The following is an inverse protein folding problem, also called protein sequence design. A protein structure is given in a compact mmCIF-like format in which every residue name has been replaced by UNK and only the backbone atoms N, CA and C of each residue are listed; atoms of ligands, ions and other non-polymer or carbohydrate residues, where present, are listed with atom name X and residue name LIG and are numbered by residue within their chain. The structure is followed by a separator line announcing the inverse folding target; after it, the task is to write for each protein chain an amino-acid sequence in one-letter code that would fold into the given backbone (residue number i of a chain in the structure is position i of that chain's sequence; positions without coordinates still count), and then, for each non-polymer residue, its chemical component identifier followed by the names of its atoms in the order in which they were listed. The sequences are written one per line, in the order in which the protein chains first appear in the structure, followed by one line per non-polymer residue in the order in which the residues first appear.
data_IF_418636181531
#
_entry.id   IF_418636181531
#
_cell.length_a   1.000
_cell.length_b   1.000
_cell.length_c   1.000
_cell.angle_alpha   90.00
_cell.angle_beta   90.00
_cell.angle_gamma   90.00
#
_symmetry.space_group_name_H-M   'P 1'
#
loop_
_entity.id
_entity.type
_entity.pdbx_description
1 polymer ?
#
# COMPACT_ATOMS: atom_id res chain seq x y z
N UNK A 1 4.77 -0.80 -2.74
CA UNK A 1 3.59 -1.13 -3.16
C UNK A 1 2.78 -0.81 -2.02
N UNK A 2 1.36 -0.17 -1.46
CA UNK A 2 0.40 -0.06 -0.70
C UNK A 2 -0.81 -1.04 -0.93
N UNK A 3 -0.55 -2.22 -1.19
CA UNK A 3 -1.34 -3.59 -1.50
C UNK A 3 -2.85 -2.94 -0.91
N UNK A 4 -3.05 -2.61 0.34
CA UNK A 4 -4.47 -2.34 1.19
C UNK A 4 -4.98 -1.01 0.80
N UNK A 5 -4.11 -0.61 -0.43
CA UNK A 5 -4.77 0.89 -0.47
C UNK A 5 -6.52 0.70 -1.56
N UNK A 6 -6.22 -0.71 -2.31
CA UNK A 6 -7.02 -0.94 -3.48
C UNK A 6 -8.42 -1.69 -2.63
N UNK A 7 -9.40 -1.13 -2.81
CA UNK A 7 -10.95 -1.83 -2.20
C UNK A 7 -10.76 -3.08 -2.85
N UNK A 8 -11.02 -3.26 -3.70
CA UNK A 8 -11.03 -4.83 -4.56
C UNK A 8 -10.32 -6.09 -3.86
N UNK A 9 -8.91 -5.33 -3.35
CA UNK A 9 -7.70 -6.33 -3.16
C UNK A 9 -8.33 -6.46 -1.45
N UNK A 10 -8.86 -5.83 -0.66
CA UNK A 10 -9.00 -5.76 0.72
C UNK A 10 -10.10 -6.25 0.53
N UNK A 11 -11.59 -6.48 0.13
CA UNK A 11 -12.71 -7.29 -0.51
C UNK A 11 -11.89 -8.70 -0.72
N UNK A 12 -11.39 -9.20 -1.58
CA UNK A 12 -10.54 -10.71 -1.84
C UNK A 12 -10.11 -11.27 0.14
N UNK A 13 -9.32 -10.28 0.37
CA UNK A 13 -8.63 -10.86 1.28
C UNK A 13 -9.38 -10.96 2.48
N UNK A 14 -10.52 -10.10 2.80
CA UNK A 14 -11.94 -10.11 3.69
C UNK A 14 -12.95 -11.75 3.32
N UNK A 15 -12.35 -11.99 2.18
CA UNK A 15 -13.50 -13.19 1.41
C UNK A 15 -13.08 -13.98 1.83
N UNK A 16 -11.52 -14.21 1.92
CA UNK A 16 -10.76 -15.23 2.35
C UNK A 16 -10.87 -15.81 3.71
N UNK A 17 -10.56 -14.52 4.30
CA UNK A 17 -10.88 -15.05 5.99
C UNK A 17 -11.95 -15.87 6.46
N UNK A 18 -13.42 -15.11 5.94
CA UNK A 18 -14.80 -15.43 6.03
C UNK A 18 -15.03 -16.95 5.79
N UNK A 19 -14.20 -17.01 4.87
CA UNK A 19 -14.06 -18.26 3.88
C UNK A 19 -13.25 -19.69 5.08
N UNK A 20 -12.29 -19.19 5.24
CA UNK A 20 -11.52 -20.03 6.49
C UNK A 20 -11.61 -20.32 7.69
N UNK A 21 -12.53 -19.27 8.14
CA UNK A 21 -13.16 -19.10 9.66
C UNK A 21 -14.09 -20.19 9.43
N UNK A 22 -15.07 -20.11 8.45
CA UNK A 22 -15.96 -20.94 8.26
C UNK A 22 -16.08 -22.42 8.19
N UNK A 23 -14.97 -22.40 7.44
CA UNK A 23 -14.51 -23.97 7.07
C UNK A 23 -14.18 -24.84 8.29
N UNK A 24 -12.82 -23.97 8.98
CA UNK A 24 -12.29 -24.39 10.20
C UNK A 24 -12.24 -24.13 11.56
N UNK A 25 -13.75 -23.15 12.05
CA UNK A 25 -13.91 -22.68 13.46
C UNK A 25 -14.57 -24.61 13.68
N UNK A 26 -14.39 -25.43 14.04
CA UNK A 26 -14.87 -26.54 15.13
C UNK A 26 -14.68 -26.36 16.47
N UNK A 27 -14.99 -27.14 17.07
CA UNK A 27 -15.36 -26.83 18.80
C UNK A 27 -14.17 -27.41 18.85
N UNK A 28 -13.42 -28.36 18.35
CA UNK A 28 -11.91 -29.58 18.62
C UNK A 28 -11.26 -28.87 18.26
N UNK A 29 -11.18 -27.63 17.42
CA UNK A 29 -9.59 -26.62 16.93
C UNK A 29 -9.18 -25.61 17.90
N UNK A 30 -8.07 -25.97 18.29
CA UNK A 30 -7.10 -24.72 19.08
C UNK A 30 -7.07 -23.43 18.32
N UNK A 31 -7.41 -22.64 19.20
CA UNK A 31 -7.63 -21.15 18.54
C UNK A 31 -6.39 -20.71 17.89
N UNK A 32 -5.07 -21.28 18.76
CA UNK A 32 -3.33 -20.83 18.22
C UNK A 32 -3.47 -21.70 17.07
N UNK A 33 -3.94 -22.67 17.14
CA UNK A 33 -3.89 -23.42 15.50
C UNK A 33 -4.51 -22.82 14.53
N UNK A 34 -5.71 -22.36 14.48
CA UNK A 34 -6.20 -21.55 13.86
C UNK A 34 -6.33 -20.38 13.50
N UNK A 35 -5.28 -19.72 14.49
CA UNK A 35 -4.37 -18.04 13.78
C UNK A 35 -3.16 -18.77 12.90
N UNK A 36 -2.19 -19.66 13.58
CA UNK A 36 -0.99 -19.93 12.87
C UNK A 36 -1.32 -20.14 11.13
N UNK A 37 -2.86 -21.22 11.02
CA UNK A 37 -3.08 -21.58 10.10
C UNK A 37 -3.91 -20.22 9.17
N UNK A 38 -4.82 -19.81 9.84
CA UNK A 38 -5.38 -18.41 9.24
C UNK A 38 -4.34 -17.17 8.33
N UNK A 39 -3.03 -16.91 9.37
CA UNK A 39 -2.26 -15.98 8.82
C UNK A 39 -1.56 -16.78 7.69
N UNK A 40 -0.85 -18.17 7.67
CA UNK A 40 -0.33 -18.72 6.62
C UNK A 40 -0.90 -18.06 5.75
N UNK A 41 -2.55 -18.81 5.50
CA UNK A 41 -3.26 -18.77 4.00
C UNK A 41 -3.21 -17.13 4.13
N UNK A 42 -3.91 -16.29 4.94
CA UNK A 42 -3.69 -14.46 4.47
C UNK A 42 -2.12 -14.35 3.86
N UNK A 43 -0.89 -14.80 4.49
CA UNK A 43 0.11 -13.83 4.03
C UNK A 43 1.01 -15.01 2.49
N UNK A 44 -0.35 -16.21 2.28
CA UNK A 44 0.00 -16.87 1.37
C UNK A 44 -0.71 -16.35 -0.15
N UNK A 45 -1.98 -15.50 -0.07
CA UNK A 45 -3.24 -14.65 -0.74
C UNK A 45 -2.48 -13.91 -0.84
N UNK A 46 -1.79 -12.93 -0.09
CA UNK A 46 -1.11 -11.31 -0.34
C UNK A 46 -0.02 -12.05 -1.06
N UNK A 47 1.04 -12.85 -1.03
CA UNK A 47 1.93 -13.59 -2.01
C UNK A 47 1.73 -13.80 -3.48
N UNK A 48 -0.05 -13.99 -3.54
CA UNK A 48 -0.21 -14.40 -4.82
C UNK A 48 -0.90 -13.57 -5.76
N UNK A 49 -1.34 -12.59 -4.44
CA UNK A 49 -2.13 -11.31 -5.50
C UNK A 49 -0.77 -10.35 -6.01
N UNK A 50 0.20 -10.19 -5.01
CA UNK A 50 1.46 -9.54 -5.18
C UNK A 50 2.14 -10.08 -6.59
N UNK A 51 2.15 -11.45 -7.03
CA UNK A 51 2.47 -11.94 -8.00
C UNK A 51 1.69 -11.61 -9.47
N UNK A 52 0.66 -11.83 -9.14
CA UNK A 52 -0.44 -11.53 -10.39
C UNK A 52 -0.33 -9.71 -10.39
N UNK A 53 0.11 -9.37 -9.51
CA UNK A 53 0.04 -7.59 -10.33
C UNK A 53 1.59 -7.60 -10.46
N UNK A 54 2.12 -7.75 -9.89
CA UNK A 54 3.50 -7.98 -10.82
C UNK A 54 3.31 -8.18 -12.10
N UNK A 55 3.00 -9.21 -12.48
CA UNK A 55 2.56 -9.75 -14.09
C UNK A 55 2.09 -8.65 -15.02
N UNK A 56 0.99 -8.28 -14.70
CA UNK A 56 -0.36 -7.26 -15.18
C UNK A 56 1.24 -6.05 -15.56
N UNK A 57 1.89 -5.40 -14.49
CA UNK A 57 2.74 -4.03 -14.49
C UNK A 57 4.01 -4.45 -15.29
N UNK A 58 4.01 -5.82 -15.70
CA UNK A 58 5.13 -6.44 -16.51
C UNK A 58 4.61 -6.34 -17.70
N UNK A 59 3.69 -6.62 -18.08
CA UNK A 59 2.45 -6.84 -19.57
C UNK A 59 2.36 -5.31 -19.99
N UNK A 60 1.73 -4.56 -19.05
CA UNK A 60 1.82 -3.04 -19.11
C UNK A 60 2.76 -2.10 -19.71
N UNK A 61 4.23 -2.56 -18.70
CA UNK A 61 5.58 -1.91 -19.49
C UNK A 61 5.66 -2.34 -20.68
N UNK A 62 5.72 -4.11 -21.23
CA UNK A 62 6.24 -4.30 -22.43
C UNK A 62 5.13 -3.89 -23.28
N UNK A 63 4.02 -3.80 -23.15
CA UNK A 63 3.24 -2.65 -24.33
C UNK A 63 3.70 -1.84 -24.41
N UNK A 64 3.26 -0.61 -23.31
CA UNK A 64 3.31 0.34 -24.01
C UNK A 64 5.44 0.58 -24.60
N UNK A 65 6.51 -0.31 -24.44
CA UNK A 65 7.93 -0.31 -24.53
C UNK A 65 7.67 -0.48 -26.30
N UNK A 66 6.57 -1.83 -26.83
CA UNK A 66 6.13 -1.86 -28.16
C UNK A 66 5.87 -0.85 -28.65
N UNK A 67 4.44 -0.43 -28.22
CA UNK A 67 3.74 0.80 -28.72
C UNK A 67 4.78 2.51 -28.94
N UNK A 68 5.79 1.92 -28.35
CA UNK A 68 6.88 3.41 -28.20
C UNK A 68 7.20 3.23 -29.61
N UNK A 69 7.67 1.66 -29.78
CA UNK A 69 8.61 1.66 -31.18
C UNK A 69 7.95 1.43 -31.74
N UNK A 70 6.73 1.21 -32.13
CA UNK A 70 5.94 1.44 -33.30
C UNK A 70 5.84 2.60 -33.94
N UNK A 71 5.40 3.89 -32.72
CA UNK A 71 5.02 5.20 -32.77
C UNK A 71 5.96 5.82 -33.57
N UNK A 72 7.65 5.23 -32.73
CA UNK A 72 8.88 6.00 -33.17
C UNK A 72 9.00 5.56 -34.87
N UNK A 73 8.65 4.68 -35.29
CA UNK A 73 8.76 3.73 -36.48
C UNK A 73 8.03 4.94 -37.78
N UNK A 74 6.59 4.84 -37.00
CA UNK A 74 5.30 5.64 -37.77
C UNK A 74 5.99 7.04 -37.74
N UNK A 75 6.50 7.77 -36.94
CA UNK A 75 6.87 8.97 -36.68
C UNK A 75 7.98 9.86 -37.73
N UNK A 76 8.98 8.60 -37.74
CA UNK A 76 10.29 8.81 -38.73
C UNK A 76 10.15 8.99 -39.89
N UNK A 77 8.90 8.38 -40.48
CA UNK A 77 8.21 8.16 -41.83
C UNK A 77 7.36 9.42 -42.22
N UNK A 78 6.52 9.64 -41.12
CA UNK A 78 5.77 10.53 -41.20
C UNK A 78 6.00 12.21 -41.04
N UNK A 79 6.45 12.05 -40.22
CA UNK A 79 6.92 14.04 -39.10
C UNK A 79 5.68 14.43 -38.31
N UNK A 80 4.64 13.78 -38.39
CA UNK A 80 3.34 14.07 -37.88
C UNK A 80 3.67 14.96 -36.28
N UNK A 81 3.16 16.35 -35.84
CA UNK A 81 2.96 16.57 -34.07
C UNK A 81 1.74 15.52 -33.81
N UNK A 82 1.13 14.87 -33.97
CA UNK A 82 0.21 14.27 -33.28
C UNK A 82 0.33 13.07 -33.18
N UNK A 83 1.63 12.38 -33.83
CA UNK A 83 2.23 11.30 -33.41
C UNK A 83 2.98 11.53 -32.53
N UNK A 84 3.97 12.18 -32.28
CA UNK A 84 4.69 13.40 -31.44
C UNK A 84 4.28 13.43 -29.99
N UNK A 85 2.83 14.17 -30.50
CA UNK A 85 1.87 14.45 -29.25
C UNK A 85 1.23 12.91 -27.85
N UNK A 86 1.06 11.60 -28.82
CA UNK A 86 0.95 10.30 -28.42
C UNK A 86 2.23 9.72 -27.87
N UNK A 87 3.35 9.71 -29.11
CA UNK A 87 4.67 9.33 -28.47
C UNK A 87 5.26 9.84 -26.77
N UNK A 88 5.19 11.19 -26.58
CA UNK A 88 5.55 11.73 -25.32
C UNK A 88 4.40 11.20 -24.46
N UNK A 89 3.52 11.08 -24.35
CA UNK A 89 2.13 10.45 -23.62
C UNK A 89 2.56 8.94 -22.88
N UNK A 90 2.82 8.18 -24.11
CA UNK A 90 3.37 6.96 -23.53
C UNK A 90 4.20 6.85 -23.22
N UNK A 91 5.96 7.77 -23.44
CA UNK A 91 6.94 8.17 -22.76
C UNK A 91 6.73 8.50 -21.46
N UNK A 92 6.07 9.44 -21.02
CA UNK A 92 5.49 10.05 -19.78
C UNK A 92 5.17 8.60 -19.15
N UNK A 93 3.82 7.63 -19.21
CA UNK A 93 3.34 6.85 -18.43
C UNK A 93 4.65 5.56 -18.07
N UNK A 94 5.47 5.67 -19.66
CA UNK A 94 6.70 4.79 -18.86
C UNK A 94 7.48 5.36 -18.21
N UNK A 95 8.23 6.22 -17.98
CA UNK A 95 8.81 7.35 -17.20
C UNK A 95 8.02 7.07 -15.53
N UNK A 96 6.61 7.34 -15.43
CA UNK A 96 6.02 7.17 -14.42
C UNK A 96 6.28 5.60 -13.59
N UNK A 97 6.02 5.09 -14.08
CA UNK A 97 6.33 3.49 -13.79
C UNK A 97 7.86 2.99 -13.42
N UNK A 98 8.30 3.26 -14.38
CA UNK A 98 10.31 3.85 -13.67
C UNK A 98 10.25 4.74 -12.75
N UNK A 99 9.88 5.71 -12.15
CA UNK A 99 10.02 6.32 -11.74
C UNK A 99 9.34 5.56 -10.27
N UNK A 100 8.11 4.88 -10.40
CA UNK A 100 7.77 4.74 -8.97
C UNK A 100 8.42 3.45 -8.48
N UNK A 101 9.01 2.33 -9.00
CA UNK A 101 10.11 1.43 -9.41
C UNK A 101 11.32 2.30 -8.43
N UNK A 102 12.22 3.48 -8.75
CA UNK A 102 13.22 3.95 -8.39
C UNK A 102 12.62 4.67 -6.96
N UNK A 103 11.35 5.29 -6.58
CA UNK A 103 11.16 5.77 -5.26
C UNK A 103 10.88 4.40 -4.58
N UNK A 104 10.62 3.51 -4.86
CA UNK A 104 9.99 1.91 -3.87
C UNK A 104 11.85 1.75 -3.57
N UNK A 105 12.72 1.61 -4.61
CA UNK A 105 14.25 1.62 -4.69
C UNK A 105 14.86 1.97 -3.32
N UNK A 106 14.57 3.43 -3.47
CA UNK A 106 14.98 4.20 -2.71
C UNK A 106 14.49 3.72 -1.00
N UNK A 107 13.12 3.79 -1.34
CA UNK A 107 12.89 3.54 0.63
C UNK A 107 13.04 2.45 1.08
N UNK A 108 13.47 1.12 -0.14
CA UNK A 108 13.98 -0.19 0.72
C UNK A 108 15.06 0.38 1.21
N UNK A 109 16.10 0.98 0.35
CA UNK A 109 17.65 1.24 0.56
C UNK A 109 17.48 1.96 2.31
N UNK A 110 16.67 3.22 2.10
CA UNK A 110 16.03 3.87 3.71
C UNK A 110 16.44 2.87 4.34
N UNK A 111 14.67 2.30 4.79
CA UNK A 111 14.64 0.98 5.32
C UNK A 111 15.30 0.50 5.73
N UNK A 112 16.66 -0.14 5.26
CA UNK A 112 17.90 -1.09 5.59
C UNK A 112 18.95 0.05 6.32
N UNK A 113 18.78 1.32 6.12
CA UNK A 113 19.97 2.15 6.56
C UNK A 113 18.91 2.51 8.18
N UNK A 114 17.69 2.62 8.12
CA UNK A 114 17.55 2.72 9.41
C UNK A 114 17.35 1.39 10.31
N UNK A 115 17.04 0.08 9.60
CA UNK A 115 17.07 -0.90 10.68
C UNK A 115 18.14 -1.62 10.81
N UNK A 116 19.39 -1.44 10.04
CA UNK A 116 20.39 -2.38 10.27
C UNK A 116 21.83 -1.25 10.44
N UNK A 117 21.66 -0.18 10.34
CA UNK A 117 22.30 0.80 11.11
C UNK A 117 23.30 0.46 12.58
N UNK A 118 24.28 0.92 12.53
CA UNK A 118 25.31 1.28 14.13
C UNK A 118 23.84 1.73 15.23
N UNK A 119 24.33 1.24 16.34
CA UNK A 119 23.01 2.29 17.42
C UNK A 119 23.30 3.50 17.35
N UNK A 120 24.47 4.29 16.81
CA UNK A 120 24.32 5.50 16.91
C UNK A 120 23.08 6.22 15.51
N UNK A 121 23.31 5.51 14.77
CA UNK A 121 22.35 5.83 13.44
C UNK A 121 21.08 5.48 13.60
N UNK A 122 20.59 4.52 14.62
CA UNK A 122 18.91 3.78 14.96
C UNK A 122 18.96 5.42 15.92
N UNK A 123 19.65 5.57 17.06
CA UNK A 123 19.29 6.65 17.77
C UNK A 123 19.00 7.94 16.93
N UNK A 124 19.59 8.08 15.81
CA UNK A 124 19.26 9.64 15.71
C UNK A 124 18.50 9.09 14.34
N UNK A 125 17.96 8.21 13.79
CA UNK A 125 16.41 8.25 12.93
C UNK A 125 15.37 8.20 14.09
N UNK A 126 15.43 7.64 14.84
CA UNK A 126 14.54 7.72 16.24
C UNK A 126 14.62 9.21 16.50
N UNK A 127 15.57 10.08 16.75
CA UNK A 127 14.94 11.58 17.27
C UNK A 127 14.67 12.24 15.88
N UNK A 128 15.04 11.74 15.01
CA UNK A 128 14.87 12.37 13.76
C UNK A 128 12.89 11.97 13.12
N UNK A 129 12.44 10.84 14.27
CA UNK A 129 11.01 10.27 13.91
C UNK A 129 10.32 11.57 14.77
N UNK A 130 10.80 11.57 16.17
CA UNK A 130 10.18 12.46 17.49
C UNK A 130 10.17 13.23 16.80
N UNK A 131 11.66 13.96 16.53
CA UNK A 131 11.13 15.53 15.98
C UNK A 131 10.06 15.23 14.71
N UNK A 132 10.16 15.09 13.73
CA UNK A 132 8.83 14.67 12.30
C UNK A 132 7.29 14.80 13.50
N UNK A 133 7.70 14.33 14.06
CA UNK A 133 6.01 14.02 15.05
C UNK A 133 5.62 14.82 15.66
N UNK A 134 6.54 15.82 16.38
CA UNK A 134 6.56 16.75 17.32
C UNK A 134 6.58 17.92 16.26
N UNK A 135 6.46 18.50 15.24
CA UNK A 135 6.62 19.34 14.21
C UNK A 135 5.27 19.40 13.55
N UNK A 136 4.48 18.29 13.35
CA UNK A 136 3.62 17.69 12.80
C UNK A 136 2.35 19.02 14.56
N UNK A 137 2.33 20.34 13.41
CA UNK A 137 1.32 21.29 14.21
C UNK A 137 -0.11 20.58 14.18
N UNK A 138 -0.77 20.34 15.11
CA UNK A 138 -2.39 19.74 15.06
C UNK A 138 -2.84 20.69 14.47
N UNK A 139 -3.62 20.22 13.25
CA UNK A 139 -4.90 21.73 13.05
C UNK A 139 -5.39 21.89 13.62
N UNK A 140 -5.65 23.02 13.81
CA UNK A 140 -6.47 24.29 14.90
C UNK A 140 -7.60 23.96 14.22
N UNK A 141 -8.45 23.35 14.88
CA UNK A 141 -10.09 23.55 15.19
C UNK A 141 -10.16 24.26 15.97
N UNK A 142 -10.77 25.41 15.17
CA UNK A 142 -11.45 26.77 16.02
C UNK A 142 -12.67 26.21 16.71
N UNK A 143 -13.29 25.67 17.98
CA UNK A 143 -14.65 25.53 18.70
C UNK A 143 -15.44 26.17 18.75
N UNK A 144 -16.44 26.08 17.32
CA UNK A 144 -17.56 26.73 17.68
C UNK A 144 -18.50 25.68 19.54
N UNK A 145 -18.81 26.44 20.30
CA UNK A 145 -19.00 26.26 21.19
C UNK A 145 -20.24 25.49 21.44
N UNK A 146 -19.74 24.05 21.78
CA UNK A 146 -21.07 23.49 22.12
C UNK A 146 -20.17 21.70 23.38
N UNK A 147 -20.69 21.96 24.61
CA UNK A 147 -20.54 21.11 25.50
C UNK A 147 -21.00 19.77 24.78
N UNK A 148 -20.74 18.48 25.06
CA UNK A 148 -20.98 17.24 25.80
C UNK A 148 -20.29 16.03 25.44
N UNK A 149 -20.52 14.84 26.16
CA UNK A 149 -20.64 13.66 26.82
C UNK A 149 -19.48 12.71 26.41
N UNK A 150 -18.50 12.58 27.94
CA UNK A 150 -17.90 11.59 27.72
C UNK A 150 -18.51 10.04 27.29
N UNK A 151 -18.27 9.39 26.28
CA UNK A 151 -19.27 8.19 26.21
C UNK A 151 -18.00 7.15 26.43
N UNK A 152 -18.49 6.31 27.45
CA UNK A 152 -18.12 4.95 27.72
C UNK A 152 -16.51 4.19 27.00
N UNK A 153 -16.08 3.52 27.78
CA UNK A 153 -15.05 2.72 27.20
C UNK A 153 -14.87 1.53 26.45
N UNK A 154 -14.87 1.19 25.33
CA UNK A 154 -14.77 0.28 23.78
C UNK A 154 -14.36 -0.81 25.04
N UNK A 155 -15.16 -2.04 24.42
CA UNK A 155 -15.10 -3.56 24.26
C UNK A 155 -13.66 -4.06 23.69
N UNK A 156 -13.19 -5.00 24.16
CA UNK A 156 -12.04 -5.79 23.21
C UNK A 156 -12.18 -5.98 22.32
N UNK A 157 -12.96 -6.06 21.54
CA UNK A 157 -13.72 -6.59 20.06
C UNK A 157 -13.37 -5.08 19.39
N UNK A 158 -14.18 -4.39 19.62
CA UNK A 158 -13.89 -2.89 19.31
C UNK A 158 -12.29 -2.28 19.26
N UNK A 159 -11.62 -2.52 20.18
CA UNK A 159 -10.13 -2.15 19.95
C UNK A 159 -9.45 -3.04 19.32
N UNK A 160 -9.60 -4.22 18.96
CA UNK A 160 -9.13 -4.85 17.67
C UNK A 160 -9.25 -4.88 16.52
N UNK A 161 -10.58 -4.14 16.14
CA UNK A 161 -11.03 -3.39 15.03
C UNK A 161 -10.27 -2.51 14.64
N UNK A 162 -10.62 -1.64 15.79
CA UNK A 162 -9.40 -0.24 15.18
C UNK A 162 -8.14 -0.80 15.58
N UNK A 163 -7.39 -1.57 15.88
CA UNK A 163 -6.14 -2.11 15.37
C UNK A 163 -5.40 -2.23 13.96
N UNK A 164 -7.02 -3.15 13.96
CA UNK A 164 -6.82 -4.07 12.59
C UNK A 164 -7.37 -2.92 11.10
N UNK A 165 -8.19 -1.81 11.90
CA UNK A 165 -8.37 -1.37 10.61
C UNK A 165 -8.48 0.01 11.05
N UNK A 166 -7.41 0.90 11.52
CA UNK A 166 -6.96 2.29 11.87
C UNK A 166 -6.05 2.46 11.25
N UNK A 167 -5.93 1.94 9.74
CA UNK A 167 -5.10 2.53 8.85
C UNK A 167 -5.33 3.92 8.24
N UNK A 168 -6.58 4.71 8.90
CA UNK A 168 -7.14 5.71 8.10
C UNK A 168 -8.78 6.28 8.06
N UNK A 169 -9.15 6.92 9.37
CA UNK A 169 -10.27 7.40 9.45
C UNK A 169 -10.45 8.77 9.56
N UNK A 170 -10.44 9.29 8.31
CA UNK A 170 -10.51 10.98 7.91
C UNK A 170 -11.96 11.09 7.49
N UNK A 171 -13.09 12.13 8.29
CA UNK A 171 -13.87 12.38 8.18
C UNK A 171 -14.80 13.92 9.26
N UNK A 172 -15.41 14.04 8.69
CA UNK A 172 -15.20 15.78 8.19
C UNK A 172 -14.92 16.48 9.41
#
# INVERSE_FOLDING_TARGET
MRLLAYEDISAEIGATIAHFLATNDTPTTSIMTLWEALKTVIRDQVIAIAARLNIIRCEKRQQLEVDIRALEATNSRTGSLALNGQLTAHMKQLRALDGDKAEYALLRTKQKVYAGGVKAARLLVHCLRVQATGRRVAEVRVPDSTMSGRANSPTVSEVLLRLIFCGRARQP
#
